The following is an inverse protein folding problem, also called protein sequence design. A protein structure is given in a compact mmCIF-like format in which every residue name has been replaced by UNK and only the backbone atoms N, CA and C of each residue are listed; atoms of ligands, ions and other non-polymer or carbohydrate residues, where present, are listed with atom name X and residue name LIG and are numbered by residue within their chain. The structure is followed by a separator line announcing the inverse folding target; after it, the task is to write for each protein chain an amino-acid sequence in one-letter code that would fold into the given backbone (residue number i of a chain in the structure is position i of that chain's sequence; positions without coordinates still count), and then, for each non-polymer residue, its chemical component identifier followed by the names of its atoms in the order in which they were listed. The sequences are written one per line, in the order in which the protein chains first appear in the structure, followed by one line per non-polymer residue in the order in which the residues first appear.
data_IF_215811688764
#
_entry.id   IF_215811688764
#
_cell.length_a   1.000
_cell.length_b   1.000
_cell.length_c   1.000
_cell.angle_alpha   90.00
_cell.angle_beta   90.00
_cell.angle_gamma   90.00
#
_symmetry.space_group_name_H-M   'P 1'
#
loop_
_entity.id
_entity.type
_entity.pdbx_description
1 polymer ?
#
# COMPACT_ATOMS: atom_id res chain seq x y z
N UNK A 1 30.12 21.81 12.93
CA UNK A 1 28.90 21.41 13.01
C UNK A 1 28.14 20.13 13.05
N UNK A 2 28.20 18.89 13.54
CA UNK A 2 27.80 17.81 12.43
C UNK A 2 25.76 17.89 12.69
N UNK A 3 25.53 18.08 11.97
CA UNK A 3 23.91 18.08 12.17
C UNK A 3 23.38 17.21 12.62
N UNK A 4 23.01 17.10 14.14
CA UNK A 4 21.99 15.94 15.00
C UNK A 4 20.83 16.17 14.34
N UNK A 5 20.49 15.25 12.82
CA UNK A 5 19.35 14.82 12.75
C UNK A 5 19.06 13.83 13.33
N UNK A 6 18.49 14.41 14.46
CA UNK A 6 18.25 13.57 15.62
C UNK A 6 17.54 11.97 14.99
N UNK A 7 17.66 10.72 15.40
CA UNK A 7 17.01 9.32 15.70
C UNK A 7 15.50 9.14 15.49
N UNK A 8 15.23 10.27 16.74
CA UNK A 8 13.75 10.89 16.64
C UNK A 8 12.83 11.48 15.30
N UNK A 9 13.59 12.57 15.03
CA UNK A 9 13.26 12.72 13.55
C UNK A 9 12.92 12.13 12.76
N UNK A 10 13.44 11.18 12.50
CA UNK A 10 13.38 10.20 11.41
C UNK A 10 12.41 8.82 11.67
N UNK A 11 12.15 8.48 12.96
CA UNK A 11 10.97 7.93 13.41
C UNK A 11 9.98 8.55 13.57
N UNK A 12 9.56 10.18 14.06
CA UNK A 12 8.65 11.25 14.11
C UNK A 12 8.34 10.52 12.69
N UNK A 13 8.73 10.91 11.26
CA UNK A 13 8.22 11.18 9.92
C UNK A 13 7.73 9.40 9.69
N UNK A 14 8.53 8.52 9.91
CA UNK A 14 7.87 6.98 9.78
C UNK A 14 6.65 6.68 11.12
N UNK A 15 6.30 7.63 11.69
CA UNK A 15 5.34 6.92 12.62
C UNK A 15 4.30 7.93 12.35
N UNK A 16 4.10 8.36 11.38
CA UNK A 16 2.81 9.41 10.99
C UNK A 16 1.58 9.14 10.39
N UNK A 17 1.54 7.20 9.83
CA UNK A 17 0.27 6.82 10.10
C UNK A 17 -0.34 6.61 11.40
N UNK A 18 -0.65 7.98 12.61
CA UNK A 18 -1.54 8.18 13.46
C UNK A 18 -2.77 8.73 13.21
N UNK A 19 -3.62 8.40 12.13
CA UNK A 19 -5.12 8.60 11.83
C UNK A 19 -5.14 7.23 11.36
N UNK A 20 -5.90 6.19 11.83
CA UNK A 20 -6.44 5.08 11.98
C UNK A 20 -7.55 5.08 11.57
N UNK A 21 -7.97 6.06 10.58
CA UNK A 21 -8.86 5.82 9.51
C UNK A 21 -9.03 4.87 8.70
N UNK A 22 -9.91 4.21 8.27
CA UNK A 22 -10.13 3.32 7.12
C UNK A 22 -9.55 3.96 5.58
N UNK A 23 -8.58 4.09 5.41
CA UNK A 23 -8.91 4.68 4.34
C UNK A 23 -9.39 4.57 2.82
N UNK A 24 -9.88 5.74 2.25
CA UNK A 24 -11.21 4.73 1.24
C UNK A 24 -11.10 5.96 0.28
N UNK A 25 -11.98 5.90 -0.77
CA UNK A 25 -12.21 7.14 -1.95
C UNK A 25 -13.58 7.44 -0.34
N UNK A 26 -13.02 9.04 -0.01
CA UNK A 26 -14.61 9.38 0.96
C UNK A 26 -15.70 9.85 -0.36
N UNK A 27 -16.81 10.65 0.79
CA UNK A 27 -17.95 11.07 -0.44
C UNK A 27 -17.48 12.02 -0.77
N UNK A 28 -16.75 13.28 -0.30
CA UNK A 28 -16.02 14.24 -1.14
C UNK A 28 -15.48 13.78 -2.20
N UNK A 29 -14.42 12.33 -2.52
CA UNK A 29 -13.73 12.01 -3.39
C UNK A 29 -15.16 11.40 -4.43
N UNK A 30 -15.96 10.11 -4.01
CA UNK A 30 -16.95 10.63 -5.16
C UNK A 30 -17.60 11.01 -5.39
N UNK A 31 -17.94 12.53 -5.23
CA UNK A 31 -18.66 14.03 -5.40
C UNK A 31 -17.87 14.01 -6.87
N UNK A 32 -16.36 14.32 -6.63
CA UNK A 32 -15.38 14.53 -7.54
C UNK A 32 -15.48 13.37 -8.80
N UNK A 33 -15.53 12.07 -8.60
CA UNK A 33 -15.42 11.15 -9.63
C UNK A 33 -16.90 10.95 -10.41
N UNK A 34 -18.13 11.55 -9.73
CA UNK A 34 -19.67 11.83 -10.18
C UNK A 34 -19.77 13.19 -11.45
N UNK A 35 -19.01 14.15 -10.72
CA UNK A 35 -19.39 15.41 -11.28
C UNK A 35 -17.91 15.76 -12.54
N UNK A 36 -16.67 14.44 -12.61
CA UNK A 36 -15.69 14.91 -12.83
C UNK A 36 -15.47 14.57 -14.44
N UNK A 37 -14.40 14.41 -15.06
CA UNK A 37 -14.38 13.31 -15.99
C UNK A 37 -12.87 12.70 -16.12
N UNK A 38 -12.51 11.86 -16.48
CA UNK A 38 -11.70 10.96 -17.06
C UNK A 38 -10.19 11.47 -15.94
N UNK A 39 -9.43 12.41 -15.92
CA UNK A 39 -8.41 13.39 -15.23
C UNK A 39 -8.91 13.66 -13.77
N UNK A 40 -10.49 13.56 -13.30
CA UNK A 40 -10.91 13.00 -11.82
C UNK A 40 -10.42 11.69 -11.45
N UNK A 41 -10.42 10.41 -12.20
CA UNK A 41 -10.18 9.33 -12.40
C UNK A 41 -8.73 9.47 -11.65
N UNK A 42 -7.71 10.05 -12.29
CA UNK A 42 -6.52 10.09 -12.61
C UNK A 42 -5.81 10.26 -10.81
N UNK A 43 -6.81 11.69 -10.37
CA UNK A 43 -6.42 12.69 -9.46
C UNK A 43 -6.55 11.87 -7.81
N UNK A 44 -7.99 11.06 -8.04
CA UNK A 44 -8.77 10.46 -7.02
C UNK A 44 -7.64 9.00 -6.71
N UNK A 45 -7.07 8.24 -7.92
CA UNK A 45 -6.41 7.23 -7.71
C UNK A 45 -4.79 7.59 -7.01
N UNK A 46 -3.93 8.80 -7.88
CA UNK A 46 -2.98 9.33 -7.15
C UNK A 46 -3.45 9.90 -5.77
N UNK A 47 -4.43 10.50 -5.30
CA UNK A 47 -4.75 10.90 -3.99
C UNK A 47 -4.88 9.39 -3.03
N UNK A 48 -5.36 8.70 -3.48
CA UNK A 48 -5.84 7.16 -2.73
C UNK A 48 -4.18 6.62 -2.49
N UNK A 49 -3.76 6.57 -3.54
CA UNK A 49 -2.26 6.01 -3.24
C UNK A 49 -1.55 6.49 -2.30
N UNK A 50 -1.50 7.62 -2.58
CA UNK A 50 -0.51 8.25 -1.58
C UNK A 50 -1.04 8.86 -0.04
N UNK A 51 -2.67 8.60 0.24
CA UNK A 51 -3.38 8.69 1.51
C UNK A 51 -3.38 7.46 2.06
N UNK A 52 -2.83 6.21 1.39
CA UNK A 52 -3.00 4.71 1.62
C UNK A 52 -1.81 4.62 2.50
N UNK A 53 -1.46 4.54 3.67
CA UNK A 53 -0.88 4.14 5.06
C UNK A 53 -0.45 2.76 4.50
N UNK A 54 -1.40 1.55 4.78
CA UNK A 54 -0.91 0.40 4.06
C UNK A 54 -0.06 0.29 2.63
N UNK A 55 -0.57 0.87 1.47
CA UNK A 55 0.42 0.89 0.58
C UNK A 55 1.53 1.31 0.96
N UNK A 56 1.55 2.66 1.07
CA UNK A 56 2.82 3.33 1.62
C UNK A 56 3.53 2.37 2.83
N UNK A 57 2.93 1.74 3.54
CA UNK A 57 3.63 1.20 5.04
C UNK A 57 4.71 -0.14 4.05
N UNK A 58 3.86 -0.65 3.12
CA UNK A 58 3.89 -2.05 2.48
C UNK A 58 5.25 -1.73 1.55
N UNK A 59 5.50 -0.50 0.74
CA UNK A 59 6.02 0.23 -0.41
C UNK A 59 7.23 0.32 0.80
N UNK A 60 7.64 0.89 1.74
CA UNK A 60 8.54 1.51 2.63
C UNK A 60 8.80 0.08 3.02
N UNK A 61 8.21 -1.12 3.03
CA UNK A 61 8.99 -2.51 3.12
C UNK A 61 9.64 -2.71 2.14
N UNK A 62 9.14 -3.05 0.69
CA UNK A 62 9.78 -3.53 -0.32
C UNK A 62 11.00 -2.69 -0.68
N UNK A 63 11.00 -1.49 -0.29
CA UNK A 63 11.87 -1.02 -0.96
C UNK A 63 13.10 -0.95 -0.37
N UNK A 64 13.48 -1.74 0.91
CA UNK A 64 14.73 -1.96 1.43
C UNK A 64 15.53 -3.37 0.53
N UNK A 65 14.61 -4.08 -0.07
CA UNK A 65 15.13 -5.07 -1.00
C UNK A 65 15.87 -4.54 -2.43
N UNK A 66 15.22 -3.26 -2.75
CA UNK A 66 15.29 -2.41 -4.20
C UNK A 66 16.68 -2.07 -4.37
N UNK A 67 17.01 -2.47 -5.23
CA UNK A 67 19.13 -1.84 -5.42
C UNK A 67 18.75 -0.72 -6.69
N UNK A 68 17.62 -0.68 -7.14
CA UNK A 68 17.91 0.27 -8.05
C UNK A 68 16.48 0.78 -9.17
N UNK A 69 16.36 1.79 -9.90
CA UNK A 69 15.26 2.56 -10.78
C UNK A 69 14.59 1.41 -11.26
N UNK A 70 15.07 0.16 -11.84
CA UNK A 70 14.50 -0.57 -12.70
C UNK A 70 13.96 -1.01 -11.90
N UNK A 71 14.47 -1.73 -10.52
CA UNK A 71 13.80 -3.01 -9.48
C UNK A 71 12.61 -2.15 -9.12
N UNK A 72 12.53 -1.21 -8.95
CA UNK A 72 11.13 0.10 -8.47
C UNK A 72 10.46 -0.27 -9.73
N UNK A 73 10.37 0.75 -10.86
CA UNK A 73 9.46 0.34 -11.96
C UNK A 73 8.91 -1.54 -12.51
N UNK A 74 9.76 -2.07 -11.96
CA UNK A 74 9.41 -3.39 -12.05
C UNK A 74 8.24 -3.91 -11.30
N UNK A 75 8.48 -3.49 -10.02
CA UNK A 75 7.58 -4.07 -8.71
C UNK A 75 6.20 -3.73 -8.99
N UNK A 76 6.48 -1.88 -9.10
CA UNK A 76 4.89 -1.29 -9.56
C UNK A 76 4.55 -1.28 -10.32
N UNK A 77 4.91 -2.14 -11.71
CA UNK A 77 4.37 -2.76 -13.32
C UNK A 77 3.70 -4.06 -12.04
N UNK A 78 4.56 -5.16 -11.45
CA UNK A 78 4.23 -6.11 -10.93
C UNK A 78 2.68 -6.08 -9.99
N UNK A 79 2.58 -5.14 -9.29
CA UNK A 79 2.07 -4.39 -8.43
C UNK A 79 0.20 -3.82 -9.08
N UNK A 80 0.42 -3.29 -9.68
CA UNK A 80 -0.30 -2.29 -10.75
C UNK A 80 -1.15 -3.33 -11.60
N UNK A 81 -0.45 -4.59 -12.44
CA UNK A 81 -1.06 -5.15 -13.22
C UNK A 81 -2.23 -6.30 -12.55
N UNK A 82 -1.44 -6.72 -11.12
CA UNK A 82 -2.61 -7.63 -10.19
C UNK A 82 -3.73 -6.73 -9.38
N UNK A 83 -3.30 -5.35 -9.02
CA UNK A 83 -4.44 -4.55 -8.23
C UNK A 83 -5.27 -4.27 -9.97
N UNK A 84 -4.91 -4.15 -11.26
CA UNK A 84 -5.87 -3.82 -12.30
C UNK A 84 -6.59 -5.24 -12.41
N UNK A 85 -6.22 -6.85 -12.39
CA UNK A 85 -7.06 -7.83 -12.82
C UNK A 85 -7.76 -7.89 -12.01
N UNK A 86 -7.96 -8.02 -10.49
CA UNK A 86 -8.93 -7.82 -9.42
C UNK A 86 -9.87 -6.76 -9.31
N UNK A 87 -9.03 -5.43 -9.90
CA UNK A 87 -10.49 -4.27 -9.81
C UNK A 87 -11.09 -4.19 -10.73
N UNK A 88 -10.78 -4.85 -12.10
CA UNK A 88 -11.49 -4.40 -13.27
C UNK A 88 -12.46 -6.12 -13.26
N UNK A 89 -12.03 -6.98 -12.70
CA UNK A 89 -12.89 -8.26 -12.56
C UNK A 89 -13.71 -8.40 -11.81
N UNK A 90 -13.49 -7.95 -10.83
CA UNK A 90 -14.38 -7.85 -9.50
C UNK A 90 -15.51 -6.94 -9.77
N UNK A 91 -14.94 -5.74 -10.34
CA UNK A 91 -16.17 -4.58 -10.64
C UNK A 91 -17.14 -5.07 -11.99
N UNK A 92 -17.04 -5.61 -12.74
CA UNK A 92 -17.37 -6.11 -14.05
C UNK A 92 -18.43 -7.17 -13.68
N UNK A 93 -17.50 -8.41 -12.60
CA UNK A 93 -18.64 -9.59 -12.55
C UNK A 93 -19.30 -9.30 -10.85
N UNK A 94 -19.82 -8.06 -10.41
CA UNK A 94 -20.22 -7.58 -9.75
C UNK A 94 -19.84 -8.62 -8.33
N UNK A 95 -18.82 -9.04 -8.01
CA UNK A 95 -18.24 -9.58 -6.89
C UNK A 95 -18.17 -8.86 -5.79
N UNK A 96 -18.79 -9.32 -4.62
CA UNK A 96 -18.06 -8.05 -3.52
C UNK A 96 -17.91 -9.12 -2.57
N UNK A 97 -17.01 -8.34 -1.07
CA UNK A 97 -16.86 -8.95 -0.04
C UNK A 97 -16.82 -7.84 1.18
N UNK A 98 -16.81 -8.30 2.44
CA UNK A 98 -16.47 -6.81 3.38
C UNK A 98 -15.70 -6.44 3.63
N UNK A 99 -15.54 -5.25 3.30
CA UNK A 99 -14.72 -4.47 3.32
C UNK A 99 -12.89 -4.65 4.67
N UNK A 100 -13.92 -4.17 5.35
CA UNK A 100 -13.32 -4.67 7.00
C UNK A 100 -11.99 -6.10 7.10
N UNK A 101 -12.93 -7.12 6.48
CA UNK A 101 -12.55 -8.27 5.88
C UNK A 101 -11.00 -8.63 4.87
N UNK A 102 -11.43 -7.12 3.83
CA UNK A 102 -10.35 -7.32 2.89
C UNK A 102 -8.73 -6.68 3.46
N UNK A 103 -9.23 -5.16 4.05
CA UNK A 103 -8.48 -4.58 4.56
C UNK A 103 -7.87 -4.86 5.33
N UNK A 104 -8.61 -6.25 6.31
CA UNK A 104 -7.43 -6.86 7.63
C UNK A 104 -5.96 -7.73 6.39
N UNK A 105 -6.54 -8.41 5.22
CA UNK A 105 -5.89 -9.18 4.89
C UNK A 105 -4.77 -8.30 4.10
N UNK A 106 -5.23 -7.21 3.33
CA UNK A 106 -4.22 -6.52 3.25
C UNK A 106 -3.16 -5.48 4.44
N UNK A 107 -3.82 -5.42 5.99
CA UNK A 107 -2.92 -5.32 6.64
C UNK A 107 -1.95 -6.62 7.00
N UNK A 108 -2.24 -7.52 6.53
CA UNK A 108 -1.38 -9.03 6.60
C UNK A 108 0.03 -8.64 5.55
N UNK A 109 -0.34 -8.04 4.89
CA UNK A 109 0.82 -7.81 3.60
C UNK A 109 1.96 -7.00 4.35
N UNK A 110 1.32 -5.85 5.09
CA UNK A 110 2.60 -5.39 6.00
C UNK A 110 3.29 -6.12 6.78
N UNK A 111 2.71 -6.82 7.32
CA UNK A 111 3.29 -7.99 8.36
C UNK A 111 4.12 -8.81 7.73
N UNK A 112 3.90 -9.24 6.45
CA UNK A 112 4.30 -10.36 5.85
C UNK A 112 6.09 -9.23 5.71
N UNK A 113 5.67 -8.18 5.19
CA UNK A 113 6.84 -7.58 4.47
C UNK A 113 8.17 -7.63 5.74
N UNK A 114 7.51 -6.73 6.80
CA UNK A 114 8.47 -6.48 7.70
C UNK A 114 9.01 -7.88 8.30
N UNK A 115 8.32 -8.98 8.69
CA UNK A 115 8.58 -10.59 8.65
C UNK A 115 9.55 -11.13 7.60
N UNK A 116 9.26 -10.81 6.44
CA UNK A 116 10.29 -11.60 5.73
C UNK A 116 11.62 -10.43 5.52
N UNK A 117 11.52 -8.93 5.51
CA UNK A 117 13.11 -8.56 5.42
C UNK A 117 13.80 -8.55 6.99
N UNK A 118 13.35 -9.07 7.94
CA UNK A 118 13.76 -9.54 8.87
C UNK A 118 14.83 -10.84 9.15
N UNK A 119 14.49 -11.96 7.86
CA UNK A 119 14.82 -12.71 7.69
C UNK A 119 13.83 -14.24 8.73
N UNK A 120 12.54 -13.65 8.71
CA UNK A 120 11.53 -14.43 9.58
C UNK A 120 11.18 -15.51 9.30
N UNK A 121 11.52 -16.10 8.04
CA UNK A 121 10.86 -16.98 7.40
C UNK A 121 12.10 -18.31 7.03
N UNK A 122 13.62 -17.93 6.89
CA UNK A 122 14.76 -18.75 7.00
C UNK A 122 14.67 -18.80 9.17
N UNK A 123 15.24 -17.85 9.52
CA UNK A 123 15.42 -17.76 10.92
C UNK A 123 14.84 -18.46 11.91
N UNK A 124 13.22 -18.11 11.71
CA UNK A 124 12.13 -18.81 12.37
C UNK A 124 11.48 -19.79 12.24
N UNK A 125 11.14 -20.03 10.89
CA UNK A 125 10.55 -20.96 10.35
C UNK A 125 11.01 -22.12 10.10
N UNK A 126 12.71 -22.11 9.90
CA UNK A 126 13.29 -22.81 8.60
C UNK A 126 12.93 -22.90 7.43
N UNK A 127 12.14 -21.72 6.43
CA UNK A 127 11.67 -21.99 5.45
C UNK A 127 12.46 -21.28 4.46
N UNK A 128 12.45 -21.54 3.17
CA UNK A 128 13.24 -20.32 2.09
C UNK A 128 11.72 -19.06 2.09
N UNK A 129 12.07 -17.81 2.01
CA UNK A 129 11.12 -16.47 2.07
C UNK A 129 10.23 -17.11 0.75
N UNK A 130 8.97 -16.63 0.47
CA UNK A 130 8.48 -16.89 -1.08
C UNK A 130 9.32 -15.84 -2.23
N UNK A 131 8.78 -15.95 -3.56
CA UNK A 131 9.75 -15.50 -4.35
C UNK A 131 8.39 -13.96 -4.72
N UNK A 132 10.01 -13.23 -4.55
CA UNK A 132 9.25 -11.75 -4.20
C UNK A 132 7.80 -10.64 -5.10
N UNK A 133 8.23 -10.84 -6.38
CA UNK A 133 7.50 -10.44 -7.19
C UNK A 133 6.40 -11.26 -7.66
N UNK A 134 6.08 -12.51 -6.85
CA UNK A 134 4.97 -13.18 -7.01
C UNK A 134 3.76 -13.00 -5.56
N UNK A 135 4.82 -12.56 -4.69
CA UNK A 135 4.10 -12.12 -3.53
C UNK A 135 3.76 -10.62 -3.94
N UNK A 136 4.55 -9.88 -4.04
CA UNK A 136 3.67 -8.17 -4.78
C UNK A 136 2.66 -8.28 -5.74
N UNK A 137 2.43 -9.50 -6.78
CA UNK A 137 1.15 -9.96 -7.95
C UNK A 137 0.21 -10.02 -6.43
N UNK A 138 0.39 -10.81 -5.59
CA UNK A 138 -0.92 -11.38 -4.69
C UNK A 138 -1.19 -9.94 -4.31
N UNK A 139 -0.56 -9.37 -3.53
CA UNK A 139 -1.03 -8.56 -2.75
C UNK A 139 -1.44 -7.33 -3.32
N UNK A 140 -0.98 -7.20 -4.52
CA UNK A 140 -1.94 -6.34 -5.65
C UNK A 140 -3.14 -6.75 -6.21
N UNK A 141 -3.57 -8.34 -6.38
CA UNK A 141 -4.47 -8.76 -6.84
C UNK A 141 -5.59 -8.13 -5.55
N UNK A 142 -5.44 -8.52 -4.38
CA UNK A 142 -5.79 -8.57 -2.88
C UNK A 142 -6.45 -7.05 -2.80
N UNK A 143 -5.33 -6.02 -3.15
CA UNK A 143 -5.54 -4.65 -3.51
C UNK A 143 -6.63 -4.26 -3.86
N UNK A 144 -6.84 -4.85 -5.07
CA UNK A 144 -7.57 -4.29 -5.77
C UNK A 144 -8.73 -4.80 -5.88
N UNK A 145 -9.10 -5.80 -5.41
CA UNK A 145 -10.28 -6.32 -5.07
C UNK A 145 -10.95 -5.50 -3.80
N UNK A 146 -10.33 -4.96 -2.51
CA UNK A 146 -10.12 -4.17 -1.70
C UNK A 146 -10.92 -2.87 -2.33
N UNK A 147 -10.40 -2.21 -3.54
CA UNK A 147 -10.63 -0.95 -3.77
C UNK A 147 -12.26 -1.64 -4.82
N UNK A 148 -12.17 -2.68 -5.72
CA UNK A 148 -13.33 -2.78 -6.17
C UNK A 148 -14.82 -3.31 -5.46
N UNK A 149 -14.53 -3.43 -3.84
CA UNK A 149 -15.90 -3.74 -3.48
C UNK A 149 -16.24 -2.07 -3.50
N UNK A 150 -15.63 -0.59 -2.71
CA UNK A 150 -15.68 0.38 -2.79
C UNK A 150 -16.39 0.86 -3.80
N UNK A 151 -15.75 0.78 -5.20
CA UNK A 151 -15.87 1.18 -6.14
C UNK A 151 -17.53 0.33 -7.23
N UNK A 152 -17.88 -0.58 -6.31
CA UNK A 152 -19.10 -1.13 -6.90
C UNK A 152 -20.50 -0.51 -5.96
N UNK A 153 -19.84 -0.17 -4.82
CA UNK A 153 -21.15 0.28 -3.84
C UNK A 153 -21.31 1.64 -4.75
N UNK A 154 -20.46 2.64 -5.56
CA UNK A 154 -20.75 3.77 -6.10
C UNK A 154 -21.36 3.37 -7.22
N UNK A 155 -22.33 4.29 -7.75
CA UNK A 155 -22.73 3.59 -9.33
C UNK A 155 -21.83 4.99 -10.18
N UNK A 156 -20.99 3.69 -10.30
CA UNK A 156 -20.14 3.79 -11.36
C UNK A 156 -21.09 3.86 -12.95
N UNK A 157 -21.77 5.04 -13.35
CA UNK A 157 -22.51 5.25 -14.59
C UNK A 157 -21.74 4.50 -15.28
N UNK A 158 -22.85 3.45 -16.43
CA UNK A 158 -21.90 2.36 -16.73
C UNK A 158 -21.12 2.81 -18.29
N UNK A 159 -21.12 4.06 -18.58
CA UNK A 159 -20.55 4.66 -19.75
C UNK A 159 -19.19 4.77 -19.46
N UNK A 160 -18.20 4.24 -20.33
CA UNK A 160 -16.43 4.35 -20.23
C UNK A 160 -16.05 3.56 -18.92
N UNK A 161 -16.73 2.99 -18.04
CA UNK A 161 -16.51 2.36 -17.18
C UNK A 161 -14.79 1.37 -17.00
N UNK A 162 -14.69 1.15 -18.46
CA UNK A 162 -13.00 0.87 -18.66
C UNK A 162 -12.11 1.60 -18.49
N UNK A 163 -12.28 2.53 -19.04
CA UNK A 163 -11.31 3.96 -19.44
C UNK A 163 -11.33 4.53 -18.02
N UNK A 164 -12.45 4.88 -17.35
CA UNK A 164 -12.65 5.07 -15.89
C UNK A 164 -11.66 4.49 -14.70
N UNK A 165 -11.68 3.23 -15.00
CA UNK A 165 -10.38 2.49 -13.88
C UNK A 165 -8.71 2.31 -14.64
N UNK A 166 -9.02 2.39 -16.11
CA UNK A 166 -7.32 2.54 -16.53
C UNK A 166 -6.86 3.91 -16.12
N UNK A 167 -7.77 5.19 -16.42
CA UNK A 167 -7.51 6.08 -15.72
C UNK A 167 -7.14 6.19 -14.24
N UNK A 168 -7.83 5.30 -13.20
CA UNK A 168 -7.70 5.42 -11.69
C UNK A 168 -6.45 4.50 -11.81
N UNK A 169 -6.16 3.45 -12.21
CA UNK A 169 -5.00 2.62 -12.40
C UNK A 169 -3.80 3.88 -13.05
N UNK A 170 -3.73 4.38 -13.68
CA UNK A 170 -2.79 5.90 -14.09
C UNK A 170 -2.16 6.44 -13.16
N UNK A 171 -3.32 6.69 -12.25
CA UNK A 171 -3.33 7.58 -10.84
C UNK A 171 -2.31 6.82 -10.00
N UNK A 172 -3.10 5.77 -9.80
CA UNK A 172 -2.24 5.05 -8.60
C UNK A 172 -0.87 4.55 -9.15
N UNK A 173 -0.38 4.54 -9.76
CA UNK A 173 1.13 4.34 -10.67
C UNK A 173 2.50 6.15 -10.29
N UNK A 174 1.24 7.08 -10.37
CA UNK A 174 1.55 8.31 -10.39
C UNK A 174 1.90 8.13 -9.07
N UNK A 175 1.03 8.47 -8.02
CA UNK A 175 1.11 8.16 -6.77
C UNK A 175 2.27 6.96 -6.18
N UNK A 176 2.23 6.21 -6.83
CA UNK A 176 2.74 5.05 -6.07
C UNK A 176 4.56 5.97 -6.00
N UNK A 177 4.93 6.08 -7.47
CA UNK A 177 6.40 6.91 -8.33
C UNK A 177 6.57 8.22 -7.49
N UNK A 178 5.36 9.35 -6.96
CA UNK A 178 5.36 10.46 -6.18
C UNK A 178 5.86 9.82 -5.04
N UNK A 179 5.09 8.95 -4.12
CA UNK A 179 5.56 8.53 -3.06
C UNK A 179 6.67 7.95 -2.71
N UNK A 180 7.08 7.19 -3.42
CA UNK A 180 7.95 6.79 -3.12
C UNK A 180 9.75 7.60 -3.53
N UNK A 181 9.59 9.01 -4.09
CA UNK A 181 10.66 9.63 -4.12
C UNK A 181 11.23 10.22 -2.87
N UNK A 182 10.64 10.41 -1.84
CA UNK A 182 11.23 10.54 -1.02
C UNK A 182 11.16 9.86 0.09
N UNK A 183 11.03 8.37 0.03
CA UNK A 183 11.07 7.37 0.82
C UNK A 183 12.20 6.84 0.57
N UNK A 184 12.55 6.48 -0.77
CA UNK A 184 14.12 6.22 -1.40
C UNK A 184 15.15 7.09 -1.21
N UNK A 185 15.36 8.62 -1.18
CA UNK A 185 15.77 9.79 -0.59
C UNK A 185 16.20 9.63 1.13
N UNK A 186 15.32 9.44 1.45
CA UNK A 186 15.72 9.20 2.63
C UNK A 186 16.49 7.67 3.88
N UNK A 187 15.86 7.24 2.98
CA UNK A 187 16.57 5.40 2.84
C UNK A 187 18.45 5.36 2.23
N UNK A 188 18.43 6.04 1.20
CA UNK A 188 19.69 6.29 0.58
C UNK A 188 20.72 7.28 1.22
N UNK A 189 20.31 8.42 2.13
CA UNK A 189 21.30 9.16 2.80
C UNK A 189 21.22 8.72 3.85
N UNK A 190 20.96 7.24 4.61
CA UNK A 190 21.12 6.51 5.55
C UNK A 190 21.81 5.78 5.58
N UNK A 191 21.79 4.81 4.64
CA UNK A 191 22.22 3.51 4.45
C UNK A 191 23.70 3.78 4.21
N UNK A 192 24.63 4.65 4.23
CA UNK A 192 25.82 4.99 4.62
C UNK A 192 26.31 5.27 6.02
N UNK A 193 25.11 5.28 7.10
CA UNK A 193 25.35 5.49 7.97
C UNK A 193 25.60 4.03 9.13
N UNK A 194 26.74 4.67 10.18
CA UNK A 194 26.24 3.57 11.11
C UNK A 194 25.43 2.79 11.98
N UNK A 195 24.54 4.10 11.77
CA UNK A 195 22.81 3.37 12.21
C UNK A 195 21.96 3.54 11.56
N UNK A 196 22.82 2.66 10.00
CA UNK A 196 21.97 1.93 9.33
C UNK A 196 20.89 0.80 10.02
N UNK A 197 22.03 -0.08 10.23
CA UNK A 197 20.95 -1.84 10.58
C UNK A 197 20.16 -1.61 11.85
N UNK A 198 20.78 -0.79 12.75
CA UNK A 198 19.71 -0.40 13.72
C UNK A 198 18.06 0.75 13.26
N UNK A 199 18.05 1.38 12.32
CA UNK A 199 17.05 1.80 11.62
C UNK A 199 16.01 0.73 10.96
N UNK A 200 16.79 -0.24 10.09
CA UNK A 200 16.39 -1.14 9.61
C UNK A 200 15.91 -1.86 10.45
N UNK A 201 16.20 -2.27 11.16
CA UNK A 201 15.64 -4.04 11.85
C UNK A 201 14.53 -2.92 12.99
N UNK A 202 14.52 -1.58 13.28
CA UNK A 202 13.24 -0.76 13.91
C UNK A 202 12.15 -0.74 13.03
N UNK A 203 12.30 -0.13 11.39
CA UNK A 203 11.84 -0.12 10.62
C UNK A 203 10.84 -1.00 10.21
N UNK A 204 11.75 -2.06 9.77
CA UNK A 204 10.64 -3.32 9.88
C UNK A 204 10.39 -3.94 10.85
N UNK A 205 10.44 -3.76 12.53
CA UNK A 205 9.32 -4.46 13.59
C UNK A 205 8.40 -3.23 13.81
N UNK A 206 8.26 -2.02 13.02
CA UNK A 206 7.43 -1.29 13.18
C UNK A 206 6.07 -1.43 12.04
N UNK A 207 6.55 -1.97 10.67
CA UNK A 207 6.02 -2.45 10.04
C UNK A 207 5.06 -3.69 10.56
N UNK A 208 5.63 -5.09 11.30
CA UNK A 208 5.01 -5.97 11.66
C UNK A 208 4.00 -5.34 12.71
N UNK A 209 4.06 -4.47 13.59
CA UNK A 209 3.43 -4.13 15.14
C UNK A 209 2.40 -3.32 14.29
N UNK A 210 2.56 -2.66 13.05
CA UNK A 210 1.66 -1.82 12.56
C UNK A 210 0.79 -3.16 11.40
N UNK A 211 1.24 -3.66 10.84
CA UNK A 211 0.38 -4.93 10.39
C UNK A 211 -0.86 -5.28 11.07
N UNK A 212 0.33 -6.16 12.22
CA UNK A 212 -1.05 -6.96 13.52
C UNK A 212 -1.96 -5.38 13.81
N UNK A 213 -1.90 -4.51 14.38
CA UNK A 213 -2.47 -3.35 14.73
C UNK A 213 -3.68 -3.15 13.89
N UNK A 214 -2.99 -2.94 12.58
CA UNK A 214 -4.16 -2.86 11.50
C UNK A 214 -4.72 -4.00 11.48
N UNK A 215 -4.69 -4.85 11.57
CA UNK A 215 -5.57 -6.25 11.34
C UNK A 215 -6.08 -6.52 12.48
N UNK A 216 -6.02 -6.36 13.99
CA UNK A 216 -6.38 -6.56 14.85
C UNK A 216 -7.72 -5.48 14.82
N UNK A 217 -7.57 -4.18 14.04
CA UNK A 217 -8.67 -2.81 14.17
C UNK A 217 -9.44 -3.20 12.75
N UNK A 218 -9.14 -3.38 12.20
CA UNK A 218 -10.29 -4.22 10.67
C UNK A 218 -10.56 -5.37 11.26
N UNK A 219 -10.73 -5.93 12.02
CA UNK A 219 -11.41 -7.30 12.72
C UNK A 219 -12.12 -6.78 14.02
N UNK A 220 -11.80 -6.10 14.30
CA UNK A 220 -12.88 -5.67 15.57
C UNK A 220 -13.68 -4.68 15.15
N UNK A 221 -13.82 -3.72 13.80
CA UNK A 221 -14.54 -3.02 12.83
C UNK A 221 -14.96 -4.38 12.01
N UNK A 222 -15.25 -5.51 12.22
CA UNK A 222 -15.73 -6.34 11.23
C UNK A 222 -16.99 -6.72 12.13
N UNK A 223 -15.96 -7.04 13.37
CA UNK A 223 -16.96 -7.81 14.50
C UNK A 223 -17.87 -7.06 15.32
N UNK A 224 -18.09 -5.51 15.19
CA UNK A 224 -18.88 -4.40 15.99
C UNK A 224 -19.54 -3.59 15.39
N UNK A 225 -19.11 -3.55 13.97
CA UNK A 225 -20.01 -2.64 13.15
C UNK A 225 -21.13 -3.19 12.41
N UNK A 226 -21.69 -4.65 12.50
CA UNK A 226 -22.47 -5.49 12.04
C UNK A 226 -23.09 -5.56 13.08
#
# INVERSE_FOLDING_TARGET
MKSRFNFITALLLFLVPLGLMAHGVSSADQATLDNGGLLSYIYVGAKHMVTGYDHLLFLAGVIFYLTGFKDIVRFITVFTLGHSITLIGATYLGIKADEHLIDAVIALSVLYKGFENLGGFEKKLKIKSPNLLFMVFLFGLIHGFGLSTRLQSFEVGKQAFLAKIVCFNIGVELGQVLALIPIVFLITQWQGKRSYDSFYKAANFYLIIAGVALFIYQIYGYINGH
#
